data_IF_550500054424
#
_entry.id   IF_550500054424
#
_cell.length_a   1.000
_cell.length_b   1.000
_cell.length_c   1.000
_cell.angle_alpha   90.00
_cell.angle_beta   90.00
_cell.angle_gamma   90.00
#
_symmetry.space_group_name_H-M   'P 1'
#
loop_
_entity.id
_entity.type
_entity.pdbx_description
1 polymer ?
#
# COMPACT_ATOMS: atom_id res chain seq x y z
N UNK A 1 -66.53 16.17 -44.63
CA UNK A 1 -65.22 16.73 -45.62
C UNK A 1 -64.14 17.38 -44.13
N UNK A 2 -63.02 16.94 -44.29
CA UNK A 2 -61.97 17.50 -43.79
C UNK A 2 -61.92 17.74 -41.97
N UNK A 3 -61.90 16.73 -41.20
CA UNK A 3 -60.26 16.81 -40.62
C UNK A 3 -59.13 17.70 -40.27
N UNK A 4 -59.08 18.23 -39.55
CA UNK A 4 -57.64 18.78 -38.92
C UNK A 4 -57.61 18.81 -37.06
N UNK A 5 -56.67 17.52 -37.17
CA UNK A 5 -56.08 17.17 -35.80
C UNK A 5 -54.68 17.97 -35.54
N UNK A 6 -54.65 18.99 -34.75
CA UNK A 6 -53.55 19.54 -34.70
C UNK A 6 -52.72 18.83 -34.08
N UNK A 7 -51.23 17.83 -34.27
CA UNK A 7 -50.42 17.22 -33.57
C UNK A 7 -49.39 18.25 -33.31
N UNK A 8 -49.11 18.69 -32.02
CA UNK A 8 -47.95 19.30 -31.20
C UNK A 8 -46.75 18.16 -31.16
N UNK A 9 -46.00 17.99 -32.58
CA UNK A 9 -44.67 17.26 -32.08
C UNK A 9 -43.78 18.42 -31.14
N UNK A 10 -43.70 17.78 -29.87
CA UNK A 10 -42.76 18.03 -29.16
C UNK A 10 -41.57 17.20 -29.56
N UNK A 11 -40.29 17.60 -31.00
CA UNK A 11 -39.18 16.93 -30.41
C UNK A 11 -38.36 17.14 -29.18
N UNK A 12 -38.66 15.78 -28.45
CA UNK A 12 -37.61 16.03 -27.76
C UNK A 12 -36.13 15.10 -28.46
N UNK A 13 -35.17 16.29 -28.25
CA UNK A 13 -33.62 16.01 -28.57
C UNK A 13 -33.47 15.60 -27.33
N UNK A 14 -33.43 13.88 -27.04
CA UNK A 14 -32.30 13.20 -25.96
C UNK A 14 -30.88 13.93 -26.37
N UNK A 15 -30.96 14.56 -25.56
CA UNK A 15 -29.68 14.94 -25.20
C UNK A 15 -28.42 13.58 -24.67
N UNK A 16 -27.96 13.08 -25.59
CA UNK A 16 -26.74 11.85 -25.16
C UNK A 16 -26.39 12.87 -24.83
N UNK A 17 -26.05 12.58 -23.15
CA UNK A 17 -25.14 12.97 -22.52
C UNK A 17 -23.95 11.57 -23.00
N UNK A 18 -22.96 12.67 -23.95
CA UNK A 18 -21.35 12.18 -23.95
C UNK A 18 -20.93 11.30 -23.04
N UNK A 19 -21.30 10.10 -22.68
CA UNK A 19 -20.80 9.34 -21.46
C UNK A 19 -19.25 9.42 -21.84
N UNK A 20 -18.48 10.09 -21.33
CA UNK A 20 -17.19 10.12 -21.49
C UNK A 20 -16.35 8.68 -21.24
N UNK A 21 -15.97 7.75 -22.14
CA UNK A 21 -15.18 6.14 -22.00
C UNK A 21 -14.87 6.18 -20.96
N UNK A 22 -14.46 5.39 -20.33
CA UNK A 22 -13.66 5.12 -18.85
C UNK A 22 -12.71 4.25 -19.47
N UNK A 23 -11.06 4.48 -19.40
CA UNK A 23 -10.00 4.43 -19.92
C UNK A 23 -9.77 3.22 -19.51
N UNK A 24 -9.34 2.25 -20.33
CA UNK A 24 -8.97 0.55 -19.89
C UNK A 24 -8.34 0.36 -18.72
N UNK A 25 -8.47 -0.89 -17.87
CA UNK A 25 -7.65 -0.93 -17.09
C UNK A 25 -6.13 -1.00 -17.23
N UNK A 26 -5.68 -1.09 -18.52
CA UNK A 26 -4.11 -0.90 -19.12
C UNK A 26 -3.71 0.66 -18.94
N UNK A 27 -4.80 0.92 -19.47
CA UNK A 27 -4.51 2.60 -19.25
C UNK A 27 -4.24 2.99 -17.61
N UNK A 28 -5.21 2.92 -17.00
CA UNK A 28 -5.21 3.31 -15.73
C UNK A 28 -4.02 2.53 -14.79
N UNK A 29 -3.81 1.36 -15.07
CA UNK A 29 -2.36 0.92 -14.40
C UNK A 29 -1.50 1.64 -15.23
N UNK A 30 -1.46 2.31 -16.50
CA UNK A 30 0.22 3.17 -16.74
C UNK A 30 0.41 4.41 -15.97
N UNK A 31 -1.56 5.03 -15.76
CA UNK A 31 -1.11 5.88 -15.39
C UNK A 31 -0.87 6.40 -14.01
N UNK A 32 -1.38 4.93 -12.87
CA UNK A 32 -1.07 4.88 -11.52
C UNK A 32 0.48 4.56 -11.62
N UNK A 33 1.11 3.93 -12.41
CA UNK A 33 2.71 3.36 -12.31
C UNK A 33 2.95 4.98 -12.46
N UNK A 34 3.10 5.52 -13.26
CA UNK A 34 3.89 6.96 -13.66
C UNK A 34 2.93 8.03 -12.20
N UNK A 35 2.41 7.70 -11.95
CA UNK A 35 1.83 8.60 -10.95
C UNK A 35 2.85 8.28 -9.43
N UNK A 36 2.52 7.33 -9.58
CA UNK A 36 3.49 6.99 -8.02
C UNK A 36 4.85 6.65 -8.40
N UNK A 37 5.63 6.38 -9.03
CA UNK A 37 7.03 7.01 -9.69
C UNK A 37 7.28 8.36 -9.63
N UNK A 38 6.32 9.56 -10.05
CA UNK A 38 6.30 10.64 -10.10
C UNK A 38 6.54 11.05 -8.26
N UNK A 39 6.03 10.16 -7.50
CA UNK A 39 6.24 10.43 -6.11
C UNK A 39 6.74 9.68 -5.39
N UNK A 40 8.05 8.81 -5.72
CA UNK A 40 8.99 8.39 -5.32
C UNK A 40 9.23 6.93 -5.09
N UNK A 41 8.11 6.16 -5.97
CA UNK A 41 8.12 5.07 -5.78
C UNK A 41 8.93 4.17 -7.11
N UNK A 42 9.23 3.17 -6.98
CA UNK A 42 9.95 2.58 -8.53
C UNK A 42 11.57 3.23 -7.89
N UNK A 43 12.05 3.46 -7.15
CA UNK A 43 13.50 4.16 -7.40
C UNK A 43 14.44 3.22 -8.03
N UNK A 44 14.99 1.77 -7.77
CA UNK A 44 15.29 0.80 -8.16
C UNK A 44 15.33 1.05 -9.82
N UNK A 45 14.50 1.28 -10.22
CA UNK A 45 13.65 1.27 -11.63
C UNK A 45 14.04 2.62 -12.22
N UNK A 46 14.56 3.89 -11.92
CA UNK A 46 14.94 5.19 -12.11
C UNK A 46 15.46 4.86 -13.64
N UNK A 47 16.10 3.96 -13.88
CA UNK A 47 16.87 3.93 -15.47
C UNK A 47 15.98 3.37 -17.07
N UNK A 48 14.93 3.02 -16.03
CA UNK A 48 13.81 2.45 -17.33
C UNK A 48 13.05 3.63 -17.60
N UNK A 49 12.44 4.21 -18.71
CA UNK A 49 11.54 4.91 -19.14
C UNK A 49 10.29 4.50 -18.68
N UNK A 50 9.00 5.34 -18.65
CA UNK A 50 7.70 4.80 -18.20
C UNK A 50 7.05 4.07 -18.57
N UNK A 51 7.08 3.55 -20.22
CA UNK A 51 6.56 2.34 -21.17
C UNK A 51 7.51 1.46 -20.84
N UNK A 52 8.77 1.41 -20.16
CA UNK A 52 9.46 0.38 -20.24
C UNK A 52 9.14 -0.19 -18.50
N UNK A 53 9.24 1.11 -17.62
CA UNK A 53 8.39 0.27 -16.46
C UNK A 53 7.34 -0.08 -16.07
N UNK A 54 6.76 0.26 -17.00
CA UNK A 54 5.16 -0.27 -17.29
C UNK A 54 4.87 -1.41 -17.50
N UNK A 55 5.88 -1.72 -18.76
CA UNK A 55 5.68 -3.20 -19.11
C UNK A 55 6.26 -3.86 -18.13
N UNK A 56 7.45 -3.71 -17.76
CA UNK A 56 8.03 -4.60 -16.32
C UNK A 56 6.98 -5.02 -15.23
N UNK A 57 6.63 -3.98 -14.68
CA UNK A 57 5.42 -3.85 -13.56
C UNK A 57 3.92 -4.79 -13.90
N UNK A 58 3.51 -4.63 -15.31
CA UNK A 58 2.86 -5.60 -15.59
C UNK A 58 3.05 -6.79 -15.80
N UNK A 59 4.11 -7.16 -16.27
CA UNK A 59 5.13 -8.92 -16.19
C UNK A 59 4.30 -9.02 -15.06
N UNK A 60 5.36 -8.52 -13.69
CA UNK A 60 5.36 -8.91 -12.52
C UNK A 60 3.76 -8.85 -12.09
N UNK A 61 2.84 -8.46 -12.34
CA UNK A 61 1.40 -8.31 -12.36
C UNK A 61 0.91 -9.61 -12.60
N UNK A 62 1.43 -9.72 -13.98
CA UNK A 62 0.45 -11.08 -14.84
C UNK A 62 1.56 -12.29 -13.87
N UNK A 63 2.28 -12.75 -13.40
CA UNK A 63 3.17 -13.36 -12.49
C UNK A 63 2.58 -13.69 -11.11
N UNK A 64 2.31 -12.55 -11.03
CA UNK A 64 1.12 -12.73 -9.32
C UNK A 64 -0.58 -12.63 -9.67
N UNK A 65 -0.70 -12.95 -10.99
CA UNK A 65 -2.16 -13.03 -11.24
C UNK A 65 -3.32 -12.37 -10.98
N UNK A 66 -2.68 -10.72 -10.68
CA UNK A 66 -3.50 -9.83 -10.27
C UNK A 66 -4.22 -8.94 -11.22
N UNK A 67 -3.97 -9.18 -12.11
CA UNK A 67 -5.24 -8.70 -13.15
C UNK A 67 -6.58 -9.59 -13.44
N UNK A 68 -6.45 -10.54 -12.92
CA UNK A 68 -8.17 -10.78 -11.95
C UNK A 68 -8.73 -9.90 -11.03
N UNK A 69 -7.93 -9.53 -10.01
CA UNK A 69 -8.20 -8.73 -9.02
C UNK A 69 -8.63 -7.33 -9.44
N UNK A 70 -7.54 -7.24 -10.49
CA UNK A 70 -7.95 -5.83 -10.77
C UNK A 70 -9.54 -5.63 -12.02
N UNK A 71 -9.64 -6.39 -12.71
CA UNK A 71 -11.10 -6.44 -12.91
C UNK A 71 -12.08 -6.64 -12.34
N UNK A 72 -11.68 -7.31 -10.77
CA UNK A 72 -12.82 -7.27 -10.07
C UNK A 72 -13.54 -5.91 -9.44
N UNK A 73 -12.08 -5.33 -8.80
CA UNK A 73 -11.88 -3.56 -8.24
C UNK A 73 -12.48 -3.00 -9.64
N UNK A 74 -12.33 -2.82 -10.54
CA UNK A 74 -12.82 -1.96 -11.27
C UNK A 74 -14.28 -2.08 -11.90
N UNK A 75 -14.52 -3.25 -11.41
CA UNK A 75 -15.89 -3.49 -11.48
C UNK A 75 -16.93 -3.17 -10.64
N UNK A 76 -16.12 -2.80 -9.54
CA UNK A 76 -16.73 -2.70 -7.82
C UNK A 76 -16.70 -0.68 -8.26
N UNK A 77 -15.92 -0.35 -9.16
CA UNK A 77 -15.62 0.84 -9.11
C UNK A 77 -14.27 1.33 -7.84
N UNK A 78 -13.42 0.37 -7.13
CA UNK A 78 -12.86 0.30 -6.58
C UNK A 78 -10.99 0.85 -6.90
N UNK A 79 -11.24 2.29 -7.08
CA UNK A 79 -9.76 2.93 -8.41
C UNK A 79 -8.95 2.77 -6.96
N UNK A 80 -9.34 2.82 -6.00
CA UNK A 80 -7.52 2.99 -5.17
C UNK A 80 -7.12 1.73 -4.95
N UNK A 81 -8.12 1.10 -4.90
CA UNK A 81 -7.43 -0.79 -5.15
C UNK A 81 -6.43 -1.09 -6.03
N UNK A 82 -6.89 -0.85 -7.42
CA UNK A 82 -5.78 -1.04 -8.11
C UNK A 82 -4.64 -0.48 -8.25
N UNK A 83 -4.63 0.83 -7.37
CA UNK A 83 -3.29 1.74 -7.39
C UNK A 83 -2.78 1.53 -6.07
N UNK A 84 -3.57 0.85 -4.75
CA UNK A 84 -2.18 0.00 -3.75
C UNK A 84 -1.69 -1.00 -4.06
N UNK A 85 -2.49 -1.81 -5.05
CA UNK A 85 -2.18 -2.95 -5.65
C UNK A 85 -0.64 -3.08 -6.47
N UNK A 86 -0.78 -1.84 -7.24
CA UNK A 86 -0.04 -1.09 -8.14
C UNK A 86 1.11 -0.74 -7.29
N UNK A 87 1.18 -0.19 -6.33
CA UNK A 87 2.24 0.34 -5.42
C UNK A 87 2.93 -0.77 -4.51
N UNK A 88 1.96 -1.81 -4.12
CA UNK A 88 2.55 -3.23 -3.84
C UNK A 88 4.08 -3.94 -4.34
N UNK A 89 3.84 -3.33 -6.01
CA UNK A 89 5.19 -4.26 -6.35
C UNK A 89 6.38 -3.52 -6.17
N UNK A 90 6.42 -2.42 -5.37
CA UNK A 90 7.43 -1.69 -4.69
C UNK A 90 7.56 -2.10 -3.20
N UNK A 91 8.07 -3.76 -2.90
CA UNK A 91 8.21 -3.98 -2.23
C UNK A 91 9.24 -3.38 -1.13
N UNK A 92 10.19 -2.34 -1.55
CA UNK A 92 11.22 -1.86 -0.78
C UNK A 92 10.61 -0.42 -0.17
N UNK A 93 9.25 -0.35 -0.08
CA UNK A 93 8.30 0.90 -0.04
C UNK A 93 7.13 0.86 0.45
N UNK A 94 6.60 -0.23 0.03
CA UNK A 94 5.41 -1.18 0.21
C UNK A 94 5.03 -2.30 1.48
N UNK A 95 4.84 -2.21 2.45
CA UNK A 95 4.06 -3.34 2.78
C UNK A 95 2.62 -3.82 2.90
N UNK A 96 2.45 -4.70 2.84
CA UNK A 96 0.61 -4.94 3.00
C UNK A 96 0.31 -6.14 3.41
N UNK A 97 0.39 -6.27 4.64
CA UNK A 97 -0.59 -7.73 4.90
C UNK A 97 -1.75 -7.10 6.11
N UNK A 98 -2.72 -8.85 6.18
CA UNK A 98 -3.35 -8.92 7.37
C UNK A 98 -2.93 -8.82 8.41
N UNK A 99 -4.12 -8.19 9.39
CA UNK A 99 -2.93 -7.68 10.72
C UNK A 99 -3.37 -8.72 11.69
N UNK A 100 -4.78 -9.71 11.61
CA UNK A 100 -4.96 -10.75 12.28
C UNK A 100 -3.43 -11.84 11.43
N UNK A 101 -3.01 -12.35 12.26
CA UNK A 101 -1.75 -13.08 11.21
C UNK A 101 -1.11 -14.04 12.08
N UNK A 102 -2.11 -14.67 12.66
CA UNK A 102 -2.06 -15.50 13.86
C UNK A 102 -0.45 -15.35 15.05
N UNK A 103 -0.70 -14.05 14.93
CA UNK A 103 0.52 -13.71 16.62
C UNK A 103 0.04 -14.59 18.15
N UNK A 104 0.77 -15.56 17.28
CA UNK A 104 0.63 -16.50 19.21
C UNK A 104 2.08 -16.85 19.06
N UNK A 105 2.53 -17.51 20.45
CA UNK A 105 3.48 -17.70 20.82
C UNK A 105 3.68 -18.98 19.78
N UNK A 106 5.65 -19.10 19.57
CA UNK A 106 6.27 -19.62 18.48
C UNK A 106 6.16 -19.68 17.48
N UNK A 107 5.02 -18.75 16.70
CA UNK A 107 4.80 -18.18 15.55
C UNK A 107 5.75 -17.46 14.91
N UNK A 108 6.42 -16.50 15.66
CA UNK A 108 7.79 -15.90 15.44
C UNK A 108 7.30 -14.44 14.45
N UNK A 109 6.08 -14.01 14.47
CA UNK A 109 5.08 -13.41 13.30
C UNK A 109 6.18 -11.64 13.41
N UNK A 110 6.17 -11.25 14.75
CA UNK A 110 6.98 -9.65 14.88
C UNK A 110 8.28 -10.24 14.48
N UNK A 111 9.28 -11.49 15.07
CA UNK A 111 10.86 -11.52 14.61
C UNK A 111 10.38 -11.74 12.67
N UNK A 112 9.74 -12.11 12.56
CA UNK A 112 9.44 -11.97 10.80
C UNK A 112 9.32 -10.74 10.12
N UNK A 113 8.53 -10.31 10.53
CA UNK A 113 7.87 -8.53 9.98
C UNK A 113 9.09 -7.57 10.41
N UNK A 114 10.28 -7.93 11.74
CA UNK A 114 11.17 -7.00 11.78
C UNK A 114 12.38 -7.39 10.64
N UNK A 115 12.02 -8.28 10.28
CA UNK A 115 12.76 -8.36 8.70
C UNK A 115 12.53 -7.75 7.58
N UNK A 116 11.13 -8.05 7.39
CA UNK A 116 10.37 -7.41 6.32
C UNK A 116 10.94 -5.75 6.69
N UNK A 117 10.85 -5.57 7.72
CA UNK A 117 11.11 -3.86 8.52
C UNK A 117 12.09 -3.71 7.77
N UNK A 118 13.69 -4.64 8.21
CA UNK A 118 14.54 -4.29 7.45
C UNK A 118 14.89 -4.01 5.96
N UNK A 119 14.24 -4.76 5.24
CA UNK A 119 14.15 -4.53 3.68
C UNK A 119 13.72 -2.83 3.69
N UNK A 120 12.33 -2.92 3.87
CA UNK A 120 11.60 -1.56 3.70
C UNK A 120 12.27 -0.18 4.24
N UNK A 121 13.44 -0.61 5.31
CA UNK A 121 13.54 0.67 6.02
C UNK A 121 14.50 0.92 4.60
N UNK A 122 15.35 0.94 3.78
CA UNK A 122 16.49 0.92 2.52
C UNK A 122 17.44 1.54 3.33
N UNK A 123 17.41 0.47 4.55
CA UNK A 123 18.81 0.53 5.08
C UNK A 123 19.63 1.05 6.57
N UNK A 124 18.46 2.03 6.67
CA UNK A 124 17.78 2.54 7.99
C UNK A 124 17.73 1.80 9.12
N UNK A 125 17.42 0.68 8.76
CA UNK A 125 17.26 -0.16 10.22
C UNK A 125 17.90 -1.94 9.95
N UNK A 126 19.08 -2.46 10.54
CA UNK A 126 20.07 -3.40 10.25
C UNK A 126 20.06 -4.27 11.73
N UNK A 127 18.67 -5.21 11.21
CA UNK A 127 18.14 -5.58 12.42
C UNK A 127 19.04 -7.21 12.21
N UNK A 128 19.87 -7.75 13.37
CA UNK A 128 20.74 -8.96 12.96
C UNK A 128 19.98 -9.38 14.72
N UNK A 129 20.00 -10.75 14.89
CA UNK A 129 19.90 -11.54 15.90
C UNK A 129 18.71 -11.40 16.70
N UNK A 130 17.76 -11.47 15.65
CA UNK A 130 16.60 -10.63 16.18
C UNK A 130 15.27 -12.07 17.29
N UNK A 131 15.25 -11.78 18.12
CA UNK A 131 14.60 -12.43 19.48
C UNK A 131 13.41 -11.74 19.08
N UNK A 132 12.37 -12.65 19.28
CA UNK A 132 11.20 -12.63 19.78
C UNK A 132 10.53 -13.54 21.18
N UNK A 133 10.08 -13.36 22.05
CA UNK A 133 10.00 -13.94 23.59
C UNK A 133 8.46 -13.92 24.25
N UNK A 134 8.02 -14.69 24.12
CA UNK A 134 6.83 -14.63 25.00
C UNK A 134 7.01 -14.54 26.31
N UNK A 135 6.00 -14.10 27.46
CA UNK A 135 6.45 -14.30 28.80
C UNK A 135 5.31 -15.49 29.44
N UNK A 136 4.04 -15.64 28.60
CA UNK A 136 2.72 -16.72 28.52
C UNK A 136 2.33 -16.33 26.99
N UNK A 137 1.30 -17.67 26.52
CA UNK A 137 0.87 -18.23 25.59
C UNK A 137 0.10 -16.82 25.04
N UNK A 138 -0.69 -15.71 26.36
CA UNK A 138 -0.93 -14.40 25.62
C UNK A 138 0.08 -12.76 26.07
N UNK A 139 0.64 -13.01 26.00
CA UNK A 139 1.80 -12.30 26.11
C UNK A 139 2.62 -11.58 27.78
N UNK A 140 3.32 -11.03 28.26
CA UNK A 140 3.66 -9.88 26.93
C UNK A 140 4.36 -10.37 25.93
N UNK A 141 5.22 -9.47 24.58
CA UNK A 141 6.10 -10.30 23.83
C UNK A 141 6.92 -9.13 24.03
N UNK A 142 8.58 -9.95 24.19
CA UNK A 142 9.34 -9.37 24.00
C UNK A 142 10.23 -8.96 22.80
N UNK A 143 10.43 -7.71 22.25
CA UNK A 143 11.80 -8.33 20.91
C UNK A 143 12.98 -7.59 21.01
N UNK A 144 13.98 -7.77 20.80
CA UNK A 144 15.23 -7.26 21.08
C UNK A 144 16.03 -8.04 19.62
N UNK A 145 16.50 -6.78 19.06
CA UNK A 145 17.75 -7.43 18.12
C UNK A 145 19.14 -6.39 17.95
N UNK A 146 19.91 -6.93 17.40
CA UNK A 146 21.25 -5.92 16.95
C UNK A 146 20.80 -5.24 15.70
N UNK A 147 21.47 -4.01 15.90
CA UNK A 147 21.04 -2.75 14.63
C UNK A 147 22.56 -2.29 15.02
N UNK A 148 23.46 -2.80 14.18
CA UNK A 148 25.06 -1.99 14.25
C UNK A 148 25.41 -2.74 15.96
N UNK A 149 26.04 -1.99 16.04
CA UNK A 149 26.26 -1.69 17.51
C UNK A 149 25.57 -1.93 18.76
N UNK A 150 24.15 -1.07 18.65
CA UNK A 150 23.09 -1.26 19.09
C UNK A 150 22.45 -2.42 19.82
N UNK A 151 22.15 -2.60 20.86
CA UNK A 151 20.90 -3.45 21.00
C UNK A 151 19.77 -3.26 21.24
N UNK A 152 18.92 -3.10 20.53
CA UNK A 152 17.21 -2.74 20.37
C UNK A 152 16.78 -3.27 21.11
N UNK A 153 15.63 -3.32 22.14
CA UNK A 153 14.40 -4.56 22.51
C UNK A 153 13.03 -3.27 23.18
N UNK A 154 12.03 -4.04 22.81
CA UNK A 154 10.92 -3.05 23.05
C UNK A 154 9.62 -4.06 23.76
N UNK A 155 8.66 -3.77 23.96
CA UNK A 155 7.80 -5.11 24.81
C UNK A 155 6.36 -4.44 23.79
N UNK A 156 5.69 -5.41 23.58
CA UNK A 156 4.48 -5.18 22.94
C UNK A 156 3.29 -6.26 23.89
N UNK A 157 2.17 -5.50 23.58
CA UNK A 157 0.75 -6.48 24.03
C UNK A 157 0.51 -7.83 23.01
N UNK A 158 -0.18 -8.40 23.81
CA UNK A 158 -0.24 -9.59 23.28
C UNK A 158 -1.97 -8.59 23.14
N UNK A 159 -2.74 -9.11 21.98
CA UNK A 159 -3.92 -8.28 21.22
C UNK A 159 -5.06 -9.68 20.93
N UNK A 160 -5.07 -11.63 21.35
CA UNK A 160 -5.42 -12.36 20.91
C UNK A 160 -4.22 -12.29 19.39
N UNK A 161 -4.77 -13.26 18.36
CA UNK A 161 -3.78 -12.96 17.25
C UNK A 161 -3.69 -11.90 16.31
N UNK A 162 -3.35 -10.74 16.93
CA UNK A 162 -3.41 -9.93 16.35
C UNK A 162 -2.35 -9.29 16.52
N UNK A 163 -1.25 -8.03 15.80
CA UNK A 163 -0.85 -7.03 15.68
C UNK A 163 -1.05 -6.24 16.75
N UNK A 164 0.01 -5.36 17.64
CA UNK A 164 -0.23 -3.97 18.50
C UNK A 164 0.55 -3.52 17.62
N UNK A 165 -0.31 -2.52 17.26
CA UNK A 165 -0.24 -0.97 16.36
C UNK A 165 1.29 -0.78 17.02
N UNK A 166 1.87 -0.11 18.04
CA UNK A 166 3.19 0.02 18.54
C UNK A 166 4.25 -0.65 18.15
N UNK A 167 3.78 -1.80 17.66
CA UNK A 167 4.96 -2.14 16.48
C UNK A 167 5.53 -1.07 15.57
N UNK A 168 4.77 -0.92 14.69
CA UNK A 168 5.07 0.19 13.47
C UNK A 168 5.91 1.56 14.03
N UNK A 169 5.33 2.09 15.20
CA UNK A 169 6.18 3.02 15.84
C UNK A 169 7.45 2.69 16.36
N UNK A 170 7.64 1.98 16.81
CA UNK A 170 8.92 1.49 17.56
C UNK A 170 10.13 1.39 16.11
N UNK A 171 9.26 0.58 14.99
CA UNK A 171 10.47 0.63 13.84
C UNK A 171 10.24 2.00 13.02
N UNK A 172 9.32 2.72 13.13
CA UNK A 172 9.70 4.06 12.58
C UNK A 172 10.81 5.04 13.37
N UNK A 173 10.75 4.35 14.94
CA UNK A 173 11.42 5.30 15.96
C UNK A 173 12.69 4.80 15.82
N UNK A 174 13.17 3.95 15.51
CA UNK A 174 14.42 3.42 15.25
C UNK A 174 15.29 3.42 13.73
N UNK A 175 14.18 3.94 12.70
CA UNK A 175 14.89 4.53 11.31
C UNK A 175 15.41 5.74 11.62
N UNK A 176 14.46 6.36 12.69
CA UNK A 176 14.05 7.92 12.57
C UNK A 176 15.73 8.44 13.39
N UNK A 177 15.71 7.24 14.45
CA UNK A 177 17.47 7.42 15.20
C UNK A 177 18.44 7.34 14.80
N UNK A 178 18.38 6.35 13.48
CA UNK A 178 19.13 6.13 12.40
C UNK A 178 19.59 7.42 11.62
N UNK A 179 18.90 8.40 11.25
CA UNK A 179 18.66 9.49 10.57
C UNK A 179 17.99 8.94 9.39
N UNK A 180 17.05 8.26 9.39
CA UNK A 180 16.14 8.37 7.92
C UNK A 180 15.27 9.49 7.95
N UNK A 181 15.15 9.79 6.93
CA UNK A 181 14.21 11.03 6.62
C UNK A 181 12.83 10.31 6.07
N UNK A 182 12.74 9.25 6.17
CA UNK A 182 11.53 8.76 5.70
C UNK A 182 10.51 8.11 6.86
N UNK A 183 9.01 8.37 6.94
CA UNK A 183 7.86 8.32 7.85
C UNK A 183 7.29 6.91 7.29
N UNK A 184 6.38 6.24 8.32
CA UNK A 184 5.33 5.10 7.96
C UNK A 184 4.37 5.39 8.00
N UNK A 185 3.62 5.57 6.65
CA UNK A 185 2.21 5.85 6.51
C UNK A 185 1.41 4.53 6.17
N UNK A 186 0.18 4.61 7.05
CA UNK A 186 -1.10 3.79 6.70
C UNK A 186 -1.74 4.66 5.69
N UNK A 187 -2.23 3.98 4.45
CA UNK A 187 -3.50 4.19 3.90
C UNK A 187 -5.25 4.02 4.79
N UNK A 188 -5.69 4.62 4.28
CA UNK A 188 -7.03 4.44 5.60
C UNK A 188 -7.93 3.89 4.28
N UNK A 189 -8.55 2.59 4.91
CA UNK A 189 -9.66 2.13 4.09
C UNK A 189 -9.62 0.13 3.26
N UNK A 190 -8.66 -0.14 3.99
CA UNK A 190 -8.16 -1.39 4.03
C UNK A 190 -9.01 -2.59 4.94
N UNK A 191 -9.44 -2.20 5.68
CA UNK A 191 -10.45 -2.72 6.36
C UNK A 191 -9.24 -3.53 7.62
N UNK A 192 -9.25 -4.90 7.67
CA UNK A 192 -8.74 -5.65 8.67
C UNK A 192 -6.74 -5.31 8.27
N UNK A 193 -6.73 -5.31 6.80
CA UNK A 193 -5.32 -4.94 6.34
C UNK A 193 -4.58 -3.95 6.81
N UNK A 194 -3.51 -4.16 6.86
CA UNK A 194 -2.37 -2.74 7.12
C UNK A 194 -1.67 -2.44 5.73
N UNK A 195 -2.19 -1.04 4.45
CA UNK A 195 -1.12 -0.76 3.93
C UNK A 195 0.18 0.20 4.50
N UNK A 196 0.88 -0.07 4.96
CA UNK A 196 2.14 0.66 4.60
C UNK A 196 2.66 1.04 3.90
N UNK A 197 3.00 2.50 3.33
CA UNK A 197 4.02 2.85 3.06
C UNK A 197 5.17 3.77 3.77
N UNK A 198 6.64 3.61 2.66
CA UNK A 198 7.72 4.40 3.64
C UNK A 198 7.73 5.23 2.57
N UNK A 199 7.52 6.94 3.06
CA UNK A 199 7.58 8.05 2.16
C UNK A 199 7.99 8.99 2.87
N UNK A 200 9.08 9.60 2.26
CA UNK A 200 9.53 11.37 2.90
C UNK A 200 8.16 12.11 3.29
N UNK A 201 8.29 13.32 3.74
CA UNK A 201 7.30 14.69 3.35
C UNK A 201 6.28 14.97 2.32
N UNK A 202 7.92 14.98 1.31
CA UNK A 202 7.42 15.63 0.31
C UNK A 202 6.63 14.64 -0.50
N UNK A 203 6.95 13.35 -0.51
CA UNK A 203 6.73 12.27 -1.21
C UNK A 203 5.36 12.06 -0.86
N UNK A 204 5.09 12.03 0.63
CA UNK A 204 3.72 11.66 1.17
C UNK A 204 2.40 13.02 0.50
N UNK A 205 3.08 14.24 0.28
CA UNK A 205 1.96 15.10 0.04
C UNK A 205 1.86 14.64 -2.09
N UNK A 206 2.96 14.53 -2.43
CA UNK A 206 2.75 14.12 -3.75
C UNK A 206 1.89 12.57 -4.17
N UNK A 207 1.73 11.73 -2.96
CA UNK A 207 0.79 10.25 -3.42
C UNK A 207 -0.05 11.35 -3.13
N UNK A 208 -0.72 12.12 -1.98
CA UNK A 208 -2.02 12.63 -1.79
C UNK A 208 -2.39 13.35 -2.86
N UNK A 209 -1.87 14.39 -3.23
CA UNK A 209 -2.10 14.85 -4.19
C UNK A 209 -2.35 14.21 -5.58
N UNK A 210 -1.93 13.00 -5.94
CA UNK A 210 -2.05 12.71 -7.41
C UNK A 210 -2.76 11.56 -7.16
N UNK A 211 -2.85 10.67 -6.19
CA UNK A 211 -3.45 9.28 -5.95
C UNK A 211 -4.97 9.72 -4.91
N UNK A 212 -5.25 10.82 -4.07
CA UNK A 212 -6.53 11.04 -3.58
C UNK A 212 -6.16 10.20 -2.50
N UNK A 213 -5.60 9.44 -1.98
CA UNK A 213 -5.61 8.84 -0.45
C UNK A 213 -5.23 9.47 -0.05
N UNK A 214 -5.69 9.35 0.87
CA UNK A 214 -5.68 9.48 2.75
C UNK A 214 -4.72 8.96 3.44
N UNK A 215 -3.88 9.16 4.01
CA UNK A 215 -2.45 8.44 4.79
C UNK A 215 -2.60 9.00 6.42
N UNK A 216 -2.17 8.28 6.99
CA UNK A 216 -2.42 8.36 8.70
C UNK A 216 -1.07 8.10 8.99
N UNK A 217 -0.31 8.32 10.27
CA UNK A 217 0.29 7.34 11.15
C UNK A 217 -0.15 6.59 11.62
N UNK A 218 -0.09 5.02 12.05
CA UNK A 218 0.25 4.55 13.71
C UNK A 218 0.12 5.41 14.70
#
# INVERSE_FOLDING_TARGET
MFCVWLLAACTSKHNESTKKERPSIKDRFKTGVINLRQAGLFEDYKSLSDDSLTQRLSSIATERQLWEEFDVYDSLQEEDYINLKIAQLDPKRVWWHDLEADVLNGNMVYASTVKEFVELSGGYLRAEQIKEEWETDNGPIHISFQDGDTLRAFQLKSYDDWYDEDFFNYMEKFMTANGSPYKFYVYIGTGQDAFVIRLTKAEKEMVEQKMRWKMEKF
#
